data_IF_771751781074
#
_entry.id   IF_771751781074
#
_cell.length_a   1.000
_cell.length_b   1.000
_cell.length_c   1.000
_cell.angle_alpha   90.00
_cell.angle_beta   90.00
_cell.angle_gamma   90.00
#
_symmetry.space_group_name_H-M   'P 1'
#
loop_
_entity.id
_entity.type
_entity.pdbx_description
1 polymer ?
#
# COMPACT_ATOMS: atom_id res chain seq x y z
N UNK A 1 29.91 -60.40 63.77
CA UNK A 1 30.27 -59.20 62.26
C UNK A 1 29.49 -59.57 61.67
N UNK A 2 28.62 -58.52 61.22
CA UNK A 2 27.56 -57.96 60.41
C UNK A 2 26.67 -56.41 60.51
N UNK A 3 27.53 -55.67 59.58
CA UNK A 3 27.38 -54.09 59.82
C UNK A 3 25.85 -53.82 58.49
N UNK A 4 24.89 -53.14 59.22
CA UNK A 4 24.12 -52.98 58.23
C UNK A 4 24.20 -51.63 57.68
N UNK A 5 24.23 -51.71 56.50
CA UNK A 5 24.49 -50.12 55.76
C UNK A 5 22.77 -49.77 55.50
N UNK A 6 22.67 -48.48 56.18
CA UNK A 6 21.29 -47.60 55.44
C UNK A 6 21.55 -47.08 54.59
N UNK A 7 20.34 -47.51 53.42
CA UNK A 7 20.24 -46.48 51.87
C UNK A 7 19.42 -45.43 52.14
N UNK A 8 20.92 -43.95 51.84
CA UNK A 8 20.07 -42.85 51.24
C UNK A 8 19.70 -43.21 50.16
N UNK A 9 18.27 -42.48 49.64
CA UNK A 9 18.08 -42.09 48.41
C UNK A 9 18.78 -40.67 48.17
N UNK A 10 19.18 -40.40 46.81
CA UNK A 10 19.76 -39.32 46.02
C UNK A 10 18.43 -38.56 45.83
N UNK A 11 19.05 -37.28 46.50
CA UNK A 11 18.07 -35.67 46.12
C UNK A 11 17.89 -35.37 44.31
N UNK A 12 17.40 -35.61 43.79
CA UNK A 12 17.10 -34.68 42.50
C UNK A 12 16.95 -33.32 42.40
N UNK A 13 17.52 -32.73 42.30
CA UNK A 13 17.14 -31.68 41.87
C UNK A 13 17.25 -31.17 40.40
N UNK A 14 16.09 -31.37 40.00
CA UNK A 14 15.80 -30.35 39.13
C UNK A 14 16.03 -29.30 38.88
N UNK A 15 16.68 -28.92 38.14
CA UNK A 15 16.98 -27.51 38.39
C UNK A 15 16.27 -26.85 36.87
N UNK A 16 15.30 -26.70 36.71
CA UNK A 16 14.39 -26.01 35.88
C UNK A 16 15.13 -25.17 34.98
N UNK A 17 16.17 -25.01 33.92
CA UNK A 17 16.30 -23.87 33.23
C UNK A 17 15.68 -22.77 33.08
N UNK A 18 15.45 -21.50 33.40
CA UNK A 18 14.50 -20.79 32.92
C UNK A 18 15.22 -20.63 31.36
N UNK A 19 14.36 -20.85 30.66
CA UNK A 19 14.88 -20.10 29.23
C UNK A 19 13.93 -19.04 29.25
N UNK A 20 14.03 -17.69 28.96
CA UNK A 20 12.87 -16.57 28.78
C UNK A 20 12.91 -17.18 27.23
N UNK A 21 11.27 -16.70 27.03
CA UNK A 21 10.55 -17.24 25.80
C UNK A 21 11.26 -15.77 25.08
N UNK A 22 11.59 -16.45 23.30
CA UNK A 22 12.29 -15.61 22.46
C UNK A 22 11.65 -14.58 21.97
N UNK A 23 10.30 -14.45 22.61
CA UNK A 23 9.39 -13.08 22.86
C UNK A 23 10.24 -11.81 23.75
N UNK A 24 10.43 -12.31 25.10
CA UNK A 24 10.87 -11.07 25.77
C UNK A 24 12.89 -11.19 26.00
N UNK A 25 12.98 -11.76 24.67
CA UNK A 25 14.57 -11.20 24.58
C UNK A 25 14.37 -10.30 23.07
N UNK A 26 13.47 -10.97 22.55
CA UNK A 26 13.17 -9.56 21.20
C UNK A 26 12.84 -8.23 21.60
N UNK A 27 11.51 -8.24 22.30
CA UNK A 27 11.46 -7.34 23.02
C UNK A 27 12.07 -6.22 23.68
N UNK A 28 13.46 -6.67 24.27
CA UNK A 28 14.06 -6.31 25.12
C UNK A 28 15.19 -6.07 24.04
N UNK A 29 15.10 -6.52 22.75
CA UNK A 29 16.60 -6.13 21.97
C UNK A 29 15.87 -4.87 20.71
N UNK A 30 14.16 -5.15 20.79
CA UNK A 30 13.94 -3.93 19.52
C UNK A 30 13.54 -2.75 20.30
N UNK A 31 13.67 -2.89 21.39
CA UNK A 31 13.36 -1.25 21.93
C UNK A 31 12.02 -0.90 21.85
N UNK A 32 10.97 -1.70 22.40
CA UNK A 32 9.56 -1.96 22.38
C UNK A 32 9.12 -1.14 21.13
N UNK A 33 7.75 -2.11 21.10
CA UNK A 33 6.96 -2.08 20.04
C UNK A 33 5.96 -0.83 20.37
N UNK A 34 5.85 0.28 19.98
CA UNK A 34 4.89 1.56 20.12
C UNK A 34 3.40 1.56 19.23
N UNK A 35 3.26 1.18 19.57
CA UNK A 35 1.75 1.50 18.09
C UNK A 35 1.32 2.56 17.49
N UNK A 36 1.26 3.37 19.38
CA UNK A 36 1.04 4.38 19.19
C UNK A 36 2.05 5.53 18.57
N UNK A 37 3.37 5.25 18.57
CA UNK A 37 4.42 6.15 17.91
C UNK A 37 4.09 5.80 16.39
N UNK A 38 3.82 4.53 16.03
CA UNK A 38 4.15 3.97 14.99
C UNK A 38 3.01 4.62 14.03
N UNK A 39 1.54 4.83 14.67
CA UNK A 39 0.19 5.70 13.85
C UNK A 39 0.60 6.90 13.77
N UNK A 40 1.19 7.14 14.54
CA UNK A 40 1.83 9.11 14.66
C UNK A 40 2.79 8.86 13.00
N UNK A 41 3.38 8.28 13.10
CA UNK A 41 4.37 8.34 12.27
C UNK A 41 3.84 8.06 10.58
N UNK A 42 2.46 7.35 10.69
CA UNK A 42 1.96 6.65 9.39
C UNK A 42 1.11 7.56 8.96
N UNK A 43 0.91 8.72 9.98
CA UNK A 43 -0.29 9.78 9.95
C UNK A 43 1.12 11.05 9.49
N UNK A 44 1.92 11.25 9.61
CA UNK A 44 3.15 11.91 9.73
C UNK A 44 3.77 11.82 7.81
N UNK A 45 3.39 10.62 7.73
CA UNK A 45 3.84 9.85 5.96
C UNK A 45 2.71 10.22 5.30
N UNK A 46 1.66 10.05 5.55
CA UNK A 46 0.49 10.55 4.78
C UNK A 46 0.92 11.84 4.75
N UNK A 47 0.77 13.21 5.66
CA UNK A 47 0.71 14.20 5.37
C UNK A 47 2.11 14.82 4.75
N UNK A 48 3.41 13.88 4.88
CA UNK A 48 4.09 14.42 3.88
C UNK A 48 3.71 13.99 2.76
N UNK A 49 3.17 13.01 2.13
CA UNK A 49 2.85 13.07 0.92
C UNK A 49 2.32 13.55 0.28
N UNK A 50 1.27 14.29 0.81
CA UNK A 50 0.34 15.09 0.50
C UNK A 50 0.67 16.66 0.32
N UNK A 51 1.69 17.07 1.29
CA UNK A 51 2.52 18.26 0.69
C UNK A 51 3.48 17.98 -0.42
N UNK A 52 3.81 17.14 -0.90
CA UNK A 52 4.83 16.60 -2.27
C UNK A 52 5.92 15.87 -1.45
N UNK A 53 6.25 15.97 -0.50
CA UNK A 53 7.61 15.04 0.12
C UNK A 53 7.52 14.05 0.43
N UNK A 54 7.60 13.37 -0.88
CA UNK A 54 7.59 11.70 -1.41
C UNK A 54 8.86 11.65 0.04
N UNK A 55 9.77 11.49 -0.49
CA UNK A 55 11.31 11.06 0.30
C UNK A 55 10.66 10.94 1.40
N UNK A 56 10.18 12.55 2.50
CA UNK A 56 9.97 12.51 3.82
C UNK A 56 8.43 11.41 4.40
N UNK A 57 7.52 11.49 3.10
CA UNK A 57 6.81 10.46 2.89
C UNK A 57 7.08 9.07 3.70
N UNK A 58 7.83 8.23 2.60
CA UNK A 58 8.72 6.95 2.74
C UNK A 58 9.58 6.83 4.06
N UNK A 59 10.41 7.67 4.42
CA UNK A 59 10.82 8.18 5.83
C UNK A 59 10.10 7.77 6.90
N UNK A 60 8.67 8.56 6.87
CA UNK A 60 8.03 8.20 8.37
C UNK A 60 7.13 6.82 8.23
N UNK A 61 6.96 6.04 6.81
CA UNK A 61 6.33 4.85 7.05
C UNK A 61 7.32 3.58 7.03
N UNK A 62 8.70 3.47 6.48
CA UNK A 62 9.80 3.01 6.93
C UNK A 62 9.48 3.40 8.50
N UNK A 63 10.04 4.24 9.34
CA UNK A 63 9.81 4.31 10.56
C UNK A 63 8.70 3.81 11.83
N UNK A 64 7.43 4.28 10.79
CA UNK A 64 6.23 3.06 11.04
C UNK A 64 6.18 1.44 11.16
N UNK A 65 7.26 1.31 10.37
CA UNK A 65 7.47 -0.23 10.12
C UNK A 65 8.23 -0.64 11.48
N UNK A 66 9.57 0.47 11.55
CA UNK A 66 10.34 -0.02 12.61
C UNK A 66 9.90 0.03 14.12
N UNK A 67 8.99 0.88 14.19
CA UNK A 67 8.01 1.01 15.40
C UNK A 67 7.33 0.04 16.11
N UNK A 68 6.30 -0.44 14.40
CA UNK A 68 5.46 -1.80 14.79
C UNK A 68 5.54 -2.47 13.32
N UNK A 69 5.98 -3.68 13.40
CA UNK A 69 6.35 -4.03 11.96
C UNK A 69 5.17 -4.87 11.29
N UNK A 70 4.08 -4.71 12.57
CA UNK A 70 2.81 -5.55 12.05
C UNK A 70 2.04 -4.50 10.68
N UNK A 71 2.22 -3.20 10.70
CA UNK A 71 2.20 -2.23 10.41
C UNK A 71 2.30 -2.52 8.35
N UNK A 72 3.40 -3.10 8.79
CA UNK A 72 3.70 -2.90 7.05
C UNK A 72 3.02 -4.27 6.29
N UNK A 73 1.58 -5.07 6.08
CA UNK A 73 1.10 -5.34 5.80
C UNK A 73 -0.07 -4.44 4.96
N UNK A 74 -0.29 -3.21 5.73
CA UNK A 74 -1.39 -2.63 5.85
C UNK A 74 -1.18 -0.80 5.28
N UNK A 75 0.53 -0.45 4.83
CA UNK A 75 0.51 0.22 4.02
C UNK A 75 0.68 0.71 3.28
N UNK A 76 -0.34 0.65 2.26
CA UNK A 76 -0.39 0.66 0.85
C UNK A 76 0.26 2.57 0.54
N UNK A 77 -0.07 2.90 1.41
CA UNK A 77 0.55 4.47 0.95
C UNK A 77 2.06 4.60 1.06
N UNK A 78 2.60 4.25 1.65
CA UNK A 78 4.21 3.39 1.18
C UNK A 78 4.43 3.12 0.10
N UNK A 79 3.42 2.37 -0.77
CA UNK A 79 3.79 1.65 -2.63
C UNK A 79 3.65 3.16 -2.78
N UNK A 80 2.74 3.73 -2.73
CA UNK A 80 2.54 5.34 -3.65
C UNK A 80 3.81 5.91 -3.47
N UNK A 81 4.46 5.95 -2.22
CA UNK A 81 5.41 6.84 -2.24
C UNK A 81 6.72 5.96 -2.85
N UNK A 82 6.85 5.01 -2.82
CA UNK A 82 7.93 4.10 -3.36
C UNK A 82 7.76 4.19 -5.07
N UNK A 83 6.46 4.35 -5.71
CA UNK A 83 6.69 4.50 -6.83
C UNK A 83 6.82 5.61 -7.25
N UNK A 84 6.25 7.08 -6.92
CA UNK A 84 7.09 8.34 -6.87
C UNK A 84 8.38 8.56 -6.90
N UNK A 85 8.72 7.37 -6.25
CA UNK A 85 10.23 7.41 -5.96
C UNK A 85 11.55 6.04 -7.04
N UNK A 86 10.55 6.25 -7.94
CA UNK A 86 11.08 4.95 -9.09
C UNK A 86 11.52 3.64 -8.63
N UNK A 87 10.92 3.24 -7.64
CA UNK A 87 11.21 2.23 -6.51
C UNK A 87 10.42 1.06 -6.61
N UNK A 88 9.86 1.01 -7.96
CA UNK A 88 8.72 0.47 -8.60
C UNK A 88 8.35 -1.31 -8.31
N UNK A 89 9.78 -1.45 -7.60
CA UNK A 89 9.65 -3.32 -7.25
C UNK A 89 9.19 -3.27 -5.95
N UNK A 90 9.77 -2.62 -5.24
CA UNK A 90 9.16 -2.52 -3.61
C UNK A 90 7.93 -1.49 -3.82
N UNK A 91 7.50 -0.94 -4.47
CA UNK A 91 5.85 -0.43 -4.25
C UNK A 91 4.90 -1.77 -4.71
N UNK A 92 5.01 -2.38 -5.67
CA UNK A 92 4.52 -3.47 -5.89
C UNK A 92 4.26 -4.50 -5.06
N UNK A 93 5.80 -4.97 -4.88
CA UNK A 93 5.78 -5.64 -2.76
C UNK A 93 4.72 -5.40 -2.21
N UNK A 94 4.82 -3.77 -2.30
CA UNK A 94 4.04 -3.14 -0.66
C UNK A 94 2.45 -3.42 -1.20
N UNK A 95 2.28 -3.36 -2.11
CA UNK A 95 0.73 -3.41 -2.69
C UNK A 95 0.20 -4.86 -2.82
N UNK A 96 1.07 -5.82 -2.99
CA UNK A 96 0.70 -7.44 -2.93
C UNK A 96 0.50 -7.49 -1.05
N UNK A 97 1.50 -6.85 -0.45
CA UNK A 97 1.16 -7.27 1.37
C UNK A 97 -0.38 -7.02 1.24
N UNK A 98 -0.45 -5.82 0.82
CA UNK A 98 -1.95 -5.36 1.15
C UNK A 98 -3.24 -6.04 0.37
N UNK A 99 -2.96 -5.99 -0.67
CA UNK A 99 -3.79 -7.35 -1.87
C UNK A 99 -4.08 -8.58 -0.57
N UNK A 100 -3.12 -9.12 -0.22
CA UNK A 100 -3.40 -10.31 0.28
C UNK A 100 -4.01 -10.43 1.77
N UNK A 101 -3.87 -8.79 2.81
CA UNK A 101 -5.02 -8.81 3.64
C UNK A 101 -6.26 -7.84 3.51
N UNK A 102 -6.32 -7.59 2.46
CA UNK A 102 -8.00 -6.97 1.44
C UNK A 102 -7.99 -7.12 0.48
N UNK A 103 -8.13 -8.28 0.10
CA UNK A 103 -8.17 -9.12 -1.37
C UNK A 103 -9.85 -8.13 -2.41
N UNK A 104 -10.64 -7.55 -1.79
CA UNK A 104 -11.51 -6.67 -2.23
C UNK A 104 -11.55 -5.07 -2.98
N UNK A 105 -10.43 -5.05 -2.64
CA UNK A 105 -9.97 -3.46 -2.82
C UNK A 105 -9.11 -3.79 -4.32
N UNK A 106 -9.94 -3.32 -5.75
CA UNK A 106 -9.43 -2.93 -6.99
C UNK A 106 -8.21 -2.09 -7.15
N UNK A 107 -8.05 -1.33 -5.96
CA UNK A 107 -7.02 -0.30 -6.08
C UNK A 107 -5.78 -0.47 -6.36
N UNK A 108 -5.77 -1.41 -5.20
CA UNK A 108 -4.33 -1.63 -4.85
C UNK A 108 -3.64 -2.54 -5.84
N UNK A 109 -4.50 -3.12 -6.56
CA UNK A 109 -4.17 -4.14 -7.46
C UNK A 109 -3.86 -3.19 -8.75
N UNK A 110 -4.52 -2.38 -9.17
CA UNK A 110 -4.01 -1.69 -10.23
C UNK A 110 -3.06 -0.93 -10.19
N UNK A 111 -2.30 -0.80 -8.46
CA UNK A 111 -1.20 0.50 -8.34
C UNK A 111 -0.18 -0.90 -8.47
N UNK A 112 -0.45 -1.64 -7.91
CA UNK A 112 0.55 -2.75 -8.33
C UNK A 112 1.41 -3.23 -9.66
N UNK A 113 -0.06 -3.15 -10.76
CA UNK A 113 0.29 -3.36 -12.04
C UNK A 113 1.09 -1.95 -12.60
N UNK A 114 0.08 -0.65 -12.39
CA UNK A 114 1.09 0.68 -12.18
C UNK A 114 2.74 0.18 -12.19
N UNK A 115 3.50 0.12 -11.27
CA UNK A 115 4.52 -0.51 -10.57
C UNK A 115 5.34 -1.11 -11.57
N UNK A 116 4.58 -2.55 -11.89
CA UNK A 116 5.32 -3.40 -12.58
C UNK A 116 5.44 -3.77 -14.33
N UNK A 117 4.74 -2.66 -14.84
CA UNK A 117 4.24 -2.67 -15.99
C UNK A 117 4.98 -3.81 -16.88
N UNK A 118 4.38 -4.81 -17.37
CA UNK A 118 4.62 -6.16 -18.22
C UNK A 118 5.15 -7.00 -16.81
N UNK A 119 4.43 -7.62 -16.01
CA UNK A 119 4.25 -9.13 -15.49
C UNK A 119 3.14 -9.35 -14.48
N UNK A 120 2.73 -8.08 -14.24
CA UNK A 120 0.58 -8.31 -13.43
C UNK A 120 -0.38 -9.02 -14.25
N UNK A 121 0.11 -9.28 -15.46
CA UNK A 121 -1.44 -10.10 -16.40
C UNK A 121 -1.23 -11.33 -15.46
N UNK A 122 -0.47 -11.77 -15.22
CA UNK A 122 -0.66 -13.57 -14.58
C UNK A 122 -0.98 -13.65 -12.69
N UNK A 123 -1.19 -11.72 -12.15
CA UNK A 123 -1.41 -11.80 -10.90
C UNK A 123 -2.75 -11.97 -10.84
N UNK A 124 -3.24 -10.93 -12.43
CA UNK A 124 -4.87 -10.50 -11.95
C UNK A 124 -5.62 -11.14 -12.53
N UNK A 125 -4.68 -12.75 -13.37
CA UNK A 125 -5.47 -13.69 -13.83
C UNK A 125 -5.94 -15.08 -12.72
N UNK A 126 -5.10 -14.76 -11.68
CA UNK A 126 -5.22 -15.64 -10.53
C UNK A 126 -6.43 -14.70 -9.37
N UNK A 127 -6.34 -13.65 -9.54
CA UNK A 127 -7.23 -12.63 -8.51
C UNK A 127 -8.85 -12.75 -8.82
N UNK A 128 -9.19 -13.33 -10.25
CA UNK A 128 -10.20 -13.28 -10.95
C UNK A 128 -11.82 -13.74 -10.89
N UNK A 129 -11.74 -14.14 -9.06
CA UNK A 129 -12.69 -14.72 -8.56
C UNK A 129 -12.99 -14.06 -7.01
N UNK A 130 -12.14 -12.63 -6.92
CA UNK A 130 -12.45 -11.98 -5.28
C UNK A 130 -12.70 -10.84 -5.41
N UNK A 131 -12.58 -9.86 -6.83
CA UNK A 131 -12.59 -8.81 -6.60
C UNK A 131 -14.42 -7.94 -7.02
N UNK A 132 -14.82 -7.85 -5.71
CA UNK A 132 -16.11 -7.10 -5.52
C UNK A 132 -16.01 -5.74 -5.17
N UNK A 133 -15.10 -5.05 -6.06
CA UNK A 133 -14.93 -3.32 -5.13
C UNK A 133 -16.32 -2.72 -5.56
N UNK A 134 -16.95 -2.27 -4.86
CA UNK A 134 -18.74 -1.88 -4.67
C UNK A 134 -18.46 -1.11 -5.90
N UNK A 135 -17.55 0.25 -5.85
CA UNK A 135 -17.43 1.39 -6.55
C UNK A 135 -17.48 1.07 -8.23
N UNK A 136 -18.47 1.31 -9.00
CA UNK A 136 -18.49 0.63 -10.40
C UNK A 136 -17.16 1.20 -11.48
N UNK A 137 -16.91 2.71 -10.94
CA UNK A 137 -15.90 3.13 -11.53
C UNK A 137 -14.00 2.30 -11.52
N UNK A 138 -14.40 1.77 -10.43
CA UNK A 138 -12.98 1.09 -9.66
C UNK A 138 -13.49 -0.47 -10.77
N UNK A 139 -14.10 -0.83 -10.82
CA UNK A 139 -14.41 -2.52 -11.50
C UNK A 139 -14.01 -2.23 -13.21
N UNK A 140 -14.64 -0.73 -13.62
CA UNK A 140 -14.32 -0.65 -15.33
C UNK A 140 -12.85 0.09 -15.47
N UNK A 141 -12.12 0.62 -14.53
CA UNK A 141 -10.35 0.75 -14.50
C UNK A 141 -9.91 -0.39 -14.23
N UNK A 142 -10.07 -1.14 -13.26
CA UNK A 142 -9.23 -2.62 -13.46
C UNK A 142 -9.80 -3.45 -14.52
N UNK A 143 -10.71 -3.34 -15.10
CA UNK A 143 -10.74 -4.24 -16.45
C UNK A 143 -10.51 -3.50 -17.73
N UNK A 144 -10.12 -2.03 -17.71
CA UNK A 144 -9.20 -1.78 -18.52
C UNK A 144 -7.88 -1.94 -18.57
N UNK A 145 -7.57 -2.39 -17.42
CA UNK A 145 -5.87 -2.13 -17.18
C UNK A 145 -5.46 -3.75 -17.10
N UNK A 146 -6.53 -4.53 -16.87
CA UNK A 146 -6.36 -5.89 -16.99
C UNK A 146 -6.86 -6.66 -18.43
N UNK A 147 -8.05 -6.06 -19.25
CA UNK A 147 -7.70 -6.49 -20.38
C UNK A 147 -7.67 -5.84 -21.34
N UNK A 148 -6.57 -4.72 -21.02
CA UNK A 148 -6.93 -3.64 -22.19
C UNK A 148 -8.09 -3.09 -22.74
N UNK A 149 -7.81 -1.09 -23.05
CA UNK A 149 -9.51 -0.28 -23.42
C UNK A 149 -8.56 0.31 -23.92
N UNK A 150 -9.60 1.48 -24.15
CA UNK A 150 -9.78 2.67 -24.25
C UNK A 150 -10.03 4.07 -22.89
N UNK A 151 -9.30 4.06 -22.45
CA UNK A 151 -9.25 5.69 -21.16
C UNK A 151 -10.46 6.16 -21.42
N UNK A 152 -10.69 6.78 -22.59
CA UNK A 152 -11.85 7.34 -23.12
C UNK A 152 -13.11 6.95 -23.18
N UNK A 153 -13.34 5.55 -23.34
CA UNK A 153 -14.36 4.90 -22.65
C UNK A 153 -14.75 5.05 -21.33
N UNK A 154 -13.68 5.03 -20.07
CA UNK A 154 -14.05 4.87 -19.42
C UNK A 154 -14.71 6.34 -18.82
N UNK A 155 -14.02 7.20 -19.13
CA UNK A 155 -14.02 8.97 -19.02
C UNK A 155 -15.52 9.14 -19.14
N UNK A 156 -15.79 8.81 -20.11
CA UNK A 156 -17.16 9.01 -20.80
C UNK A 156 -17.96 8.19 -19.99
N UNK A 157 -18.30 7.35 -19.38
CA UNK A 157 -18.88 6.06 -18.57
C UNK A 157 -19.42 7.24 -17.40
N UNK A 158 -18.36 8.00 -16.65
CA UNK A 158 -18.19 8.49 -15.41
C UNK A 158 -18.58 10.01 -15.57
N UNK A 159 -18.89 10.19 -17.11
CA UNK A 159 -18.60 12.16 -17.15
C UNK A 159 -19.57 12.65 -16.34
N UNK A 160 -21.06 12.07 -17.03
CA UNK A 160 -22.38 12.23 -16.26
C UNK A 160 -22.70 11.38 -14.60
N UNK A 161 -22.02 11.04 -14.15
CA UNK A 161 -21.82 10.29 -12.41
C UNK A 161 -21.75 11.64 -11.37
N UNK A 162 -21.41 10.89 -10.27
CA UNK A 162 -21.23 11.32 -8.80
C UNK A 162 -19.88 12.01 -9.51
N UNK A 163 -19.34 13.31 -8.64
CA UNK A 163 -18.28 14.20 -9.27
C UNK A 163 -16.76 13.17 -8.72
N UNK A 164 -17.02 12.11 -7.61
CA UNK A 164 -16.44 11.17 -7.21
C UNK A 164 -15.64 10.43 -8.35
N UNK A 165 -17.04 9.82 -9.14
CA UNK A 165 -16.63 8.65 -10.17
C UNK A 165 -16.17 10.03 -11.58
N UNK A 166 -16.11 10.47 -11.87
CA UNK A 166 -15.56 11.24 -12.50
C UNK A 166 -13.86 11.42 -11.98
N UNK A 167 -13.82 11.76 -11.23
CA UNK A 167 -12.25 12.04 -11.17
C UNK A 167 -11.50 10.94 -10.97
N UNK A 168 -12.14 9.55 -10.38
CA UNK A 168 -11.49 8.22 -10.11
C UNK A 168 -11.31 8.00 -11.87
N UNK A 169 -12.17 7.84 -12.96
CA UNK A 169 -11.91 7.38 -14.36
C UNK A 169 -11.00 8.62 -15.14
N UNK A 170 -11.10 9.87 -14.72
CA UNK A 170 -10.07 10.12 -15.35
C UNK A 170 -8.92 10.45 -14.88
N UNK A 171 -8.96 9.95 -13.34
CA UNK A 171 -7.40 9.55 -12.99
C UNK A 171 -6.51 8.64 -13.47
N UNK A 172 -7.36 7.44 -13.47
CA UNK A 172 -6.92 6.32 -13.69
C UNK A 172 -7.02 6.25 -15.59
N UNK A 173 -7.87 6.95 -16.01
CA UNK A 173 -7.13 7.22 -17.75
C UNK A 173 -5.66 7.90 -17.67
N UNK A 174 -5.34 8.95 -17.01
CA UNK A 174 -4.35 9.43 -17.06
C UNK A 174 -3.14 8.14 -16.81
N UNK A 175 -3.26 7.66 -15.92
CA UNK A 175 -2.37 6.49 -15.46
C UNK A 175 -2.17 5.53 -16.19
N UNK A 176 -3.06 4.94 -16.80
CA UNK A 176 -2.85 4.21 -18.54
C UNK A 176 -2.01 4.51 -19.45
N UNK A 177 -2.62 6.01 -20.05
CA UNK A 177 -1.64 6.65 -21.39
C UNK A 177 -0.13 6.94 -20.51
N UNK A 178 -0.42 7.34 -19.75
CA UNK A 178 1.36 7.44 -18.99
C UNK A 178 2.07 6.20 -18.90
N UNK A 179 1.35 4.95 -18.17
CA UNK A 179 2.25 4.25 -18.22
C UNK A 179 1.99 3.14 -20.28
N UNK A 180 0.81 3.54 -20.86
CA UNK A 180 1.35 3.55 -22.37
C UNK A 180 2.38 4.71 -22.95
N UNK A 181 2.95 5.57 -22.40
CA UNK A 181 4.13 6.57 -22.85
C UNK A 181 3.42 7.40 -23.73
N UNK A 182 2.15 7.68 -23.60
CA UNK A 182 0.76 8.89 -24.05
C UNK A 182 1.22 10.17 -23.28
N UNK A 183 2.32 10.36 -22.98
CA UNK A 183 2.38 11.64 -22.33
C UNK A 183 1.62 13.14 -22.12
N UNK A 184 0.81 13.16 -23.05
CA UNK A 184 0.22 14.56 -23.30
C UNK A 184 -1.46 13.76 -23.01
N UNK A 185 -1.56 12.78 -23.45
CA UNK A 185 -2.89 12.35 -22.92
C UNK A 185 -3.05 11.96 -21.56
N UNK A 186 -1.85 11.35 -21.16
CA UNK A 186 -2.01 11.18 -19.03
C UNK A 186 -2.04 12.94 -18.52
N UNK A 187 -0.78 13.37 -19.19
CA UNK A 187 -1.38 14.78 -18.65
C UNK A 187 -2.45 15.54 -18.23
N UNK A 188 -3.21 15.39 -19.77
CA UNK A 188 -4.27 15.62 -19.81
C UNK A 188 -5.96 15.48 -18.96
N UNK A 189 -5.70 14.37 -18.77
CA UNK A 189 -6.43 13.30 -17.67
C UNK A 189 -5.95 13.67 -16.03
N UNK A 190 -4.86 13.83 -15.70
CA UNK A 190 -4.72 14.23 -14.45
C UNK A 190 -5.09 15.25 -13.88
N UNK A 191 -4.78 16.16 -14.80
CA UNK A 191 -4.94 17.64 -14.83
C UNK A 191 -6.53 17.88 -14.44
N UNK A 192 -7.56 16.84 -15.28
CA UNK A 192 -8.81 17.32 -15.58
C UNK A 192 -8.92 16.71 -14.13
N UNK A 193 -8.56 15.48 -13.68
CA UNK A 193 -9.20 14.90 -12.54
C UNK A 193 -8.69 15.67 -11.46
N UNK A 194 -7.36 16.48 -11.33
CA UNK A 194 -7.10 17.62 -10.44
C UNK A 194 -7.96 18.87 -10.27
N UNK A 195 -8.48 19.03 -11.28
CA UNK A 195 -8.99 20.22 -11.72
C UNK A 195 -11.11 20.05 -11.72
N UNK A 196 -11.27 18.78 -11.84
CA UNK A 196 -12.81 18.27 -11.05
C UNK A 196 -13.09 19.10 -9.96
N UNK A 197 -14.56 19.00 -9.98
CA UNK A 197 -14.91 19.76 -8.35
C UNK A 197 -14.72 18.81 -6.86
N UNK A 198 -14.47 17.61 -7.63
CA UNK A 198 -13.80 16.34 -6.44
C UNK A 198 -12.53 16.56 -6.12
N UNK A 199 -11.24 16.68 -7.22
CA UNK A 199 -10.29 16.74 -7.12
C UNK A 199 -9.67 18.42 -6.29
N UNK A 200 -10.47 19.38 -6.53
CA UNK A 200 -10.14 20.29 -5.67
C UNK A 200 -10.56 20.63 -4.26
N UNK A 201 -11.88 20.05 -3.78
CA UNK A 201 -12.32 20.09 -2.64
C UNK A 201 -12.28 18.61 -1.33
N UNK A 202 -12.19 17.50 -1.97
CA UNK A 202 -11.47 16.22 -1.49
C UNK A 202 -10.55 16.16 -0.70
N UNK A 203 -11.02 15.98 1.08
CA UNK A 203 -9.83 15.26 1.58
C UNK A 203 -9.11 13.69 1.54
N UNK A 204 -9.62 12.96 0.73
CA UNK A 204 -9.25 12.16 -0.36
C UNK A 204 -8.08 11.48 -0.24
N UNK A 205 -7.34 10.87 -0.20
CA UNK A 205 -6.27 10.36 -0.40
C UNK A 205 -5.46 10.74 -1.80
N UNK A 206 -6.53 10.31 -2.74
CA UNK A 206 -6.01 10.07 -4.23
C UNK A 206 -6.68 11.35 -5.13
N UNK A 207 -7.06 12.20 -4.18
CA UNK A 207 -7.24 13.80 -4.91
C UNK A 207 -5.59 14.24 -4.58
N UNK A 208 -5.16 14.04 -3.15
CA UNK A 208 -3.67 14.65 -3.02
C UNK A 208 -2.83 13.86 -3.74
N UNK A 209 -2.92 12.30 -3.93
CA UNK A 209 -2.45 11.98 -5.24
C UNK A 209 -1.86 12.50 -6.31
N UNK A 210 -3.46 12.70 -7.14
CA UNK A 210 -3.09 13.29 -8.27
C UNK A 210 -2.19 14.95 -8.41
N UNK A 211 -2.56 15.57 -6.92
CA UNK A 211 -1.54 16.69 -7.15
C UNK A 211 -0.03 16.37 -7.14
N UNK A 212 0.33 15.73 -6.48
CA UNK A 212 1.65 15.22 -6.27
C UNK A 212 2.00 14.91 -7.55
N UNK A 213 1.44 13.89 -8.26
CA UNK A 213 1.52 13.37 -9.26
C UNK A 213 1.76 14.66 -10.33
N UNK A 214 1.01 15.50 -10.54
CA UNK A 214 1.22 16.63 -11.33
C UNK A 214 2.54 17.36 -10.54
N UNK A 215 2.56 17.69 -9.60
CA UNK A 215 3.99 18.52 -8.97
C UNK A 215 5.27 17.51 -9.50
N UNK A 216 5.32 16.07 -9.27
CA UNK A 216 6.01 15.13 -9.56
C UNK A 216 6.50 15.06 -10.98
N UNK A 217 5.73 15.16 -11.85
CA UNK A 217 5.83 15.71 -13.28
C UNK A 217 5.53 16.86 -13.60
N UNK A 218 5.72 18.10 -13.37
CA UNK A 218 5.94 19.53 -13.80
C UNK A 218 4.42 19.79 -14.55
N UNK A 219 3.23 18.87 -14.55
CA UNK A 219 2.35 19.28 -15.06
C UNK A 219 1.72 20.61 -14.12
N UNK A 220 1.00 21.68 -15.19
CA UNK A 220 0.35 22.58 -14.71
C UNK A 220 -0.89 23.00 -15.62
#
# INVERSE_FOLDING_TARGET
MRIKLNHVPPLSLSRRLFVPSVSGIWDALTGGNNPRDAVTAIRRGMLLFREGDVSGSLAEFDKAIELDPRQKAYLWQRGLSLYYLDRFEEGAEQFRLDVAQNPNDTEESIWCFVCVKLNCMELMKQEGDFLRDPRPVMREAYNMFKDGGHPENLVAAFSSGRENEYFYASLYAGLYHEAEKKLDAAKQHIVAACQSPYGQRSDDYMAALAKVHCLCRNWS
#
